data_IF_756734302605
#
_entry.id   IF_756734302605
#
_cell.length_a   1.000
_cell.length_b   1.000
_cell.length_c   1.000
_cell.angle_alpha   90.00
_cell.angle_beta   90.00
_cell.angle_gamma   90.00
#
_symmetry.space_group_name_H-M   'P 1'
#
loop_
_entity.id
_entity.type
_entity.pdbx_description
1 polymer ?
#
# COMPACT_ATOMS: atom_id res chain seq x y z
N UNK A 1 14.57 9.73 14.39
CA UNK A 1 13.83 10.32 13.10
C UNK A 1 13.22 10.06 12.23
N UNK A 2 11.89 10.47 12.05
CA UNK A 2 11.01 10.19 10.94
C UNK A 2 11.27 9.88 9.67
N UNK A 3 11.08 8.47 9.26
CA UNK A 3 11.13 7.87 7.66
C UNK A 3 10.99 8.74 7.09
N UNK A 4 11.96 8.64 5.65
CA UNK A 4 11.77 9.16 4.26
C UNK A 4 10.52 8.44 3.56
N UNK A 5 9.79 8.49 3.09
CA UNK A 5 8.95 7.57 2.36
C UNK A 5 9.68 6.76 1.04
N UNK A 6 10.31 7.41 0.77
CA UNK A 6 11.77 6.23 -0.35
C UNK A 6 12.40 5.29 -0.12
N UNK A 7 12.85 5.61 1.14
CA UNK A 7 13.53 4.80 1.76
C UNK A 7 12.86 3.47 2.44
N UNK A 8 11.39 3.57 3.20
CA UNK A 8 10.73 2.74 3.38
C UNK A 8 10.11 1.88 2.56
N UNK A 9 9.97 2.27 1.35
CA UNK A 9 9.55 1.62 -0.26
C UNK A 9 10.70 0.95 -0.92
N UNK A 10 11.85 1.47 -0.89
CA UNK A 10 13.39 0.69 -1.13
C UNK A 10 13.37 -0.56 -0.23
N UNK A 11 12.92 -0.13 0.82
CA UNK A 11 12.84 -1.49 2.13
C UNK A 11 12.00 -2.36 1.42
N UNK A 12 10.92 -1.75 1.22
CA UNK A 12 9.75 -3.21 0.73
C UNK A 12 10.40 -4.20 -0.89
N UNK A 13 10.80 -2.81 -1.67
CA UNK A 13 10.84 -3.46 -2.72
C UNK A 13 11.92 -4.28 -2.75
N UNK A 14 13.27 -4.52 -1.85
CA UNK A 14 14.39 -5.65 -1.96
C UNK A 14 13.35 -6.81 -1.28
N UNK A 15 12.09 -7.18 -0.50
CA UNK A 15 12.00 -8.06 0.23
C UNK A 15 10.48 -8.39 0.50
N UNK A 16 9.86 -7.59 -0.82
CA UNK A 16 8.17 -7.92 -1.10
C UNK A 16 8.44 -9.04 -1.84
N UNK A 17 9.28 -9.98 -2.50
CA UNK A 17 8.65 -11.02 -3.75
C UNK A 17 8.15 -10.51 -4.37
N UNK A 18 7.12 -11.39 -4.98
CA UNK A 18 6.07 -11.44 -5.66
C UNK A 18 4.28 -10.19 -5.27
N UNK A 19 4.52 -9.86 -4.13
CA UNK A 19 3.54 -9.07 -3.65
C UNK A 19 3.18 -8.19 -4.39
N UNK A 20 1.58 -7.68 -4.62
CA UNK A 20 0.70 -6.57 -5.44
C UNK A 20 0.99 -5.47 -4.36
N UNK A 21 1.51 -4.59 -5.22
CA UNK A 21 1.63 -3.25 -4.27
C UNK A 21 0.71 -1.86 -5.13
N UNK A 22 0.19 -1.41 -4.20
CA UNK A 22 -1.07 -0.14 -4.55
C UNK A 22 -0.60 0.94 -3.97
N UNK A 23 0.44 1.91 -4.96
CA UNK A 23 1.08 2.78 -4.31
C UNK A 23 0.10 3.97 -4.79
N UNK A 24 -0.27 4.61 -3.68
CA UNK A 24 -1.43 5.93 -4.19
C UNK A 24 -0.74 7.55 -3.97
N UNK A 25 -1.02 8.23 -4.39
CA UNK A 25 -0.53 9.61 -4.31
C UNK A 25 1.29 10.12 -3.94
N UNK A 26 1.23 10.20 -2.73
CA UNK A 26 2.83 10.59 -2.57
C UNK A 26 3.85 9.63 -2.73
N UNK A 27 3.43 8.45 -2.66
CA UNK A 27 4.92 6.83 -3.10
C UNK A 27 4.64 6.54 -4.60
N UNK A 28 3.44 7.32 -5.09
CA UNK A 28 3.17 6.67 -7.00
C UNK A 28 4.67 6.82 -7.35
N UNK A 29 5.29 8.52 -7.71
CA UNK A 29 6.34 8.68 -8.36
C UNK A 29 7.55 8.03 -8.17
N UNK A 30 7.92 7.46 -6.80
CA UNK A 30 9.12 6.80 -6.30
C UNK A 30 8.76 5.80 -6.43
N UNK A 31 7.43 5.05 -6.05
CA UNK A 31 7.35 3.82 -6.81
C UNK A 31 7.55 3.01 -8.32
N UNK A 32 7.37 3.97 -8.77
CA UNK A 32 7.30 4.03 -10.19
C UNK A 32 9.01 3.74 -10.58
N UNK A 33 9.91 4.59 -9.80
CA UNK A 33 11.26 4.60 -10.17
C UNK A 33 11.70 3.32 -9.68
N UNK A 34 11.41 3.03 -8.51
CA UNK A 34 12.06 1.96 -7.68
C UNK A 34 11.75 0.49 -8.27
N UNK A 35 10.00 0.68 -8.85
CA UNK A 35 9.75 -0.87 -9.46
C UNK A 35 9.16 -0.34 -10.53
N UNK A 36 9.64 0.03 -11.72
CA UNK A 36 8.51 0.44 -12.94
C UNK A 36 8.26 -0.58 -13.43
N UNK A 37 8.36 -2.06 -13.88
CA UNK A 37 7.56 -3.30 -14.52
C UNK A 37 7.22 -4.15 -13.46
N UNK A 38 6.50 -4.01 -12.39
CA UNK A 38 6.37 -4.84 -11.05
C UNK A 38 5.21 -5.10 -11.66
N UNK A 39 4.29 -6.03 -10.27
CA UNK A 39 2.60 -6.27 -9.86
C UNK A 39 2.06 -4.92 -9.24
N UNK A 40 2.21 -3.60 -10.02
CA UNK A 40 1.83 -2.90 -8.97
C UNK A 40 0.55 -2.07 -9.95
N UNK A 41 -0.36 -1.35 -9.16
CA UNK A 41 -1.31 -0.36 -9.40
C UNK A 41 -1.41 0.56 -8.81
N UNK A 42 -1.25 2.12 -9.30
CA UNK A 42 -1.28 2.98 -9.06
C UNK A 42 -2.44 3.58 -8.89
N UNK A 43 -2.60 4.33 -7.46
CA UNK A 43 -4.07 4.97 -7.40
C UNK A 43 -3.68 6.76 -7.37
N UNK A 44 -3.11 7.00 -8.52
CA UNK A 44 -3.53 8.76 -9.18
C UNK A 44 -4.48 9.25 -9.61
N UNK A 45 -5.38 10.13 -9.07
CA UNK A 45 -6.46 10.79 -9.20
C UNK A 45 -7.48 10.32 -8.41
N UNK A 46 -7.21 9.04 -7.36
CA UNK A 46 -8.64 9.38 -6.70
C UNK A 46 -8.32 8.52 -5.42
N UNK A 47 -7.89 9.74 -4.55
CA UNK A 47 -7.55 9.12 -2.82
C UNK A 47 -8.61 8.44 -2.20
N UNK A 48 -8.17 8.04 -1.56
CA UNK A 48 -9.01 6.82 -0.35
C UNK A 48 -9.61 6.21 -1.30
N UNK A 49 -9.19 5.43 -2.67
CA UNK A 49 -9.28 4.64 -3.44
C UNK A 49 -8.46 3.12 -3.02
N UNK A 50 -6.90 3.33 -2.34
CA UNK A 50 -6.16 2.57 -2.31
C UNK A 50 -6.67 1.42 -1.63
N UNK A 51 -7.08 1.43 -0.10
CA UNK A 51 -7.50 0.32 0.64
C UNK A 51 -8.58 -0.38 0.00
N UNK A 52 -9.52 0.18 -0.96
CA UNK A 52 -10.62 -0.21 -1.49
C UNK A 52 -9.57 -1.69 -2.52
N UNK A 53 -9.12 -0.77 -3.28
CA UNK A 53 -8.90 -1.87 -4.75
C UNK A 53 -7.64 -3.03 -3.78
N UNK A 54 -6.92 -2.31 -2.87
CA UNK A 54 -5.93 -3.31 -2.79
C UNK A 54 -7.23 -4.59 -1.62
N UNK A 55 -8.38 -4.40 -0.94
CA UNK A 55 -8.67 -5.18 -0.37
C UNK A 55 -9.69 -6.19 -1.82
N UNK A 56 -9.98 -5.51 -2.82
CA UNK A 56 -10.43 -6.31 -4.40
C UNK A 56 -9.65 -7.64 -4.32
N UNK A 57 -8.26 -6.92 -4.78
CA UNK A 57 -6.89 -7.87 -5.08
C UNK A 57 -6.80 -8.89 -4.54
N UNK A 58 -6.36 -8.74 -2.98
CA UNK A 58 -6.63 -9.80 -1.77
C UNK A 58 -7.61 -10.69 -1.69
N UNK A 59 -9.22 -10.31 -1.83
CA UNK A 59 -9.81 -11.00 -2.37
C UNK A 59 -10.02 -12.40 -3.52
N UNK A 60 -9.39 -11.40 -4.36
CA UNK A 60 -9.22 -12.06 -5.86
C UNK A 60 -7.82 -13.27 -5.80
N UNK A 61 -6.80 -12.38 -5.32
CA UNK A 61 -5.97 -13.26 -4.96
C UNK A 61 -5.25 -13.94 -3.57
N UNK A 62 -6.34 -14.67 -2.97
CA UNK A 62 -5.74 -15.11 -1.73
C UNK A 62 -4.03 -15.32 -1.39
N UNK A 63 -3.85 -16.32 -2.29
CA UNK A 63 -2.23 -16.68 -2.80
C UNK A 63 -1.15 -15.73 -2.61
N UNK A 64 -1.23 -14.50 -3.08
CA UNK A 64 -0.77 -13.68 -3.16
C UNK A 64 -0.54 -12.24 -1.96
N UNK A 65 0.11 -11.80 -1.74
CA UNK A 65 0.57 -10.77 -0.64
C UNK A 65 -0.10 -9.51 -1.29
N UNK A 66 -0.97 -8.68 -0.44
CA UNK A 66 -1.43 -7.17 -1.22
C UNK A 66 -0.95 -6.49 -0.42
N UNK A 67 0.06 -5.37 -0.46
CA UNK A 67 0.35 -4.39 0.27
C UNK A 67 -0.17 -3.07 -0.16
N UNK A 68 -0.63 -2.66 0.48
CA UNK A 68 -1.20 -1.09 0.26
C UNK A 68 -0.62 0.30 0.55
N UNK A 69 0.01 1.35 -0.19
CA UNK A 69 0.67 2.21 0.21
C UNK A 69 -0.06 3.33 0.17
N UNK A 70 -1.01 3.58 1.58
CA UNK A 70 -1.83 4.97 1.51
C UNK A 70 -1.37 5.29 2.22
N UNK A 71 -1.94 7.28 2.58
CA UNK A 71 -1.15 8.28 3.35
C UNK A 71 -2.73 8.74 3.76
N UNK A 72 -2.27 9.10 5.07
CA UNK A 72 -3.03 9.87 5.86
C UNK A 72 -4.33 10.37 5.74
N UNK A 73 -3.76 11.27 4.66
CA UNK A 73 -5.17 12.08 4.06
C UNK A 73 -5.81 11.55 3.26
N UNK A 74 -5.60 10.63 2.22
CA UNK A 74 -6.03 9.39 1.68
C UNK A 74 -6.91 8.71 2.03
N UNK A 75 -6.48 8.07 3.30
CA UNK A 75 -7.18 7.29 4.38
C UNK A 75 -8.64 7.55 4.75
N UNK A 76 -8.21 9.41 5.09
CA UNK A 76 -9.53 10.39 5.95
C UNK A 76 -10.79 10.26 4.95
N UNK A 77 -10.28 10.44 3.13
CA UNK A 77 -11.47 10.26 2.40
C UNK A 77 -12.56 9.36 2.59
N UNK A 78 -12.04 8.29 3.10
CA UNK A 78 -12.64 6.86 3.23
C UNK A 78 -12.73 5.64 3.88
N UNK A 79 -12.84 7.05 5.12
CA UNK A 79 -12.37 6.16 6.75
C UNK A 79 -13.10 4.99 6.73
N UNK A 80 -14.22 4.78 6.51
CA UNK A 80 -15.09 3.46 6.34
C UNK A 80 -14.65 2.22 5.81
N UNK A 81 -13.52 2.30 4.77
CA UNK A 81 -12.72 1.28 4.10
C UNK A 81 -12.08 0.49 5.00
N UNK A 82 -11.52 1.11 6.21
CA UNK A 82 -10.88 -0.02 7.77
C UNK A 82 -12.49 -1.23 8.01
N UNK A 83 -13.53 -0.73 8.00
CA UNK A 83 -14.66 -1.65 8.75
C UNK A 83 -15.14 -2.51 7.42
N UNK A 84 -15.12 -2.39 5.93
CA UNK A 84 -14.92 -3.18 4.85
C UNK A 84 -13.72 -4.51 5.36
N UNK A 85 -12.95 -3.80 5.03
CA UNK A 85 -11.49 -4.72 4.91
C UNK A 85 -11.70 -5.84 6.10
N UNK A 86 -12.04 -5.01 7.53
CA UNK A 86 -11.64 -6.22 8.75
C UNK A 86 -12.93 -7.00 8.54
N UNK A 87 -14.43 -6.56 8.09
CA UNK A 87 -15.49 -7.78 8.29
C UNK A 87 -15.04 -8.31 7.01
N UNK A 88 -14.13 -8.04 6.05
CA UNK A 88 -14.13 -9.09 4.94
C UNK A 88 -12.94 -10.06 5.17
N UNK A 89 -11.78 -9.88 6.21
CA UNK A 89 -10.95 -10.51 6.76
C UNK A 89 -9.95 -11.26 5.66
N UNK A 90 -9.42 -10.14 4.72
CA UNK A 90 -8.61 -10.80 4.14
C UNK A 90 -7.30 -11.41 4.43
N UNK A 91 -6.60 -12.55 4.75
CA UNK A 91 -5.29 -12.90 5.47
C UNK A 91 -3.62 -12.13 4.94
N UNK A 92 -4.43 -12.10 3.64
CA UNK A 92 -3.01 -11.54 2.51
C UNK A 92 -2.60 -9.88 2.41
N UNK A 93 -3.53 -9.57 3.11
CA UNK A 93 -3.59 -7.74 3.27
C UNK A 93 -2.77 -7.12 4.17
N UNK A 94 -1.82 -6.12 3.75
CA UNK A 94 -1.06 -5.51 4.67
C UNK A 94 -0.83 -4.24 4.10
N UNK A 95 -1.79 -3.56 5.14
CA UNK A 95 -2.12 -1.88 4.94
C UNK A 95 -1.02 -0.49 5.26
N UNK A 96 -0.44 -0.44 4.63
CA UNK A 96 0.79 0.79 5.61
C UNK A 96 0.67 2.45 4.74
N UNK A 97 -0.10 2.30 6.31
CA UNK A 97 0.15 4.45 5.80
C UNK A 97 0.73 4.95 6.14
N UNK A 98 1.44 5.96 5.28
CA UNK A 98 2.34 6.80 5.37
C UNK A 98 1.72 8.02 6.30
N UNK A 99 1.93 8.52 7.21
CA UNK A 99 1.46 9.50 7.99
C UNK A 99 2.86 10.34 8.11
N UNK A 100 2.19 11.96 7.92
CA UNK A 100 3.07 12.95 7.68
C UNK A 100 2.54 14.44 8.15
N UNK A 101 0.66 14.20 8.46
CA UNK A 101 -0.45 15.07 8.73
C UNK A 101 -0.76 16.62 7.81
N UNK A 102 -0.44 15.94 6.26
CA UNK A 102 -0.46 17.33 5.17
C UNK A 102 -1.07 16.27 4.02
N UNK A 103 -1.91 17.49 3.60
CA UNK A 103 -2.51 17.31 1.61
C UNK A 103 -1.11 17.63 0.97
N UNK A 104 0.01 16.86 1.31
CA UNK A 104 1.39 16.75 0.61
C UNK A 104 1.17 17.42 -0.89
N UNK A 105 0.21 17.07 -1.94
CA UNK A 105 -0.09 17.33 -3.45
C UNK A 105 -0.79 18.56 -3.63
N UNK A 106 -1.42 19.27 -2.50
CA UNK A 106 -2.25 19.86 -2.46
C UNK A 106 -1.86 21.37 -2.52
N UNK A 107 -0.81 21.20 -1.57
CA UNK A 107 0.23 22.60 -0.80
C UNK A 107 0.59 22.74 0.53
N UNK A 108 0.35 21.03 0.75
CA UNK A 108 1.06 20.93 2.28
C UNK A 108 0.05 21.20 2.82
N UNK A 109 -1.24 21.98 3.16
CA UNK A 109 -2.15 21.89 4.44
C UNK A 109 -2.65 21.21 4.86
N UNK A 110 -2.42 21.08 6.28
CA UNK A 110 -3.06 19.78 7.89
C UNK A 110 -3.97 19.41 6.86
N UNK A 111 -3.89 17.57 7.12
CA UNK A 111 -5.10 17.25 6.66
C UNK A 111 -5.93 17.36 8.47
N UNK A 112 -7.17 16.98 8.55
CA UNK A 112 -8.37 17.28 9.40
C UNK A 112 -7.82 16.55 10.78
N UNK A 113 -7.45 17.13 11.90
CA UNK A 113 -6.93 16.41 12.74
C UNK A 113 -5.21 16.09 12.78
N UNK A 114 -4.27 16.84 11.44
CA UNK A 114 -3.59 16.73 11.33
C UNK A 114 -2.63 15.26 12.31
N UNK A 115 -1.39 15.41 12.95
CA UNK A 115 -0.62 14.68 13.25
C UNK A 115 -1.38 13.79 14.41
N UNK A 116 -2.51 14.63 15.33
CA UNK A 116 -2.98 14.11 16.35
C UNK A 116 -3.96 12.66 16.19
N UNK A 117 -4.54 12.52 14.75
CA UNK A 117 -5.05 11.22 14.62
C UNK A 117 -4.65 9.79 14.64
N UNK A 118 -5.46 9.28 15.82
CA UNK A 118 -4.69 7.50 16.26
C UNK A 118 -5.42 7.00 14.92
N UNK A 119 -4.72 6.71 13.88
CA UNK A 119 -4.98 5.66 12.96
C UNK A 119 -5.15 3.81 13.51
N UNK A 120 -4.17 4.18 14.10
CA UNK A 120 -4.02 2.60 14.91
C UNK A 120 -4.86 2.12 15.56
N UNK A 121 -5.65 3.40 16.66
CA UNK A 121 -6.49 3.04 17.31
C UNK A 121 -7.94 2.55 17.04
N UNK A 122 -8.17 3.52 15.42
CA UNK A 122 -9.45 3.40 14.57
C UNK A 122 -9.14 1.87 13.95
N UNK A 123 -7.90 1.85 13.38
CA UNK A 123 -7.84 0.29 12.73
C UNK A 123 -8.45 -0.85 13.65
N UNK A 124 -7.51 -0.93 15.03
CA UNK A 124 -8.14 -1.82 15.88
C UNK A 124 -9.94 -1.67 15.90
N UNK A 125 -10.50 -0.57 16.41
CA UNK A 125 -11.61 -0.69 16.55
C UNK A 125 -12.78 -0.95 15.37
N UNK A 126 -12.35 -0.78 13.93
CA UNK A 126 -12.50 -1.14 13.13
C UNK A 126 -12.71 -2.88 13.25
N UNK A 127 -11.75 -3.44 13.98
CA UNK A 127 -11.56 -5.01 13.66
C UNK A 127 -10.52 -5.78 13.11
N UNK A 128 -9.35 -4.83 12.88
CA UNK A 128 -8.23 -5.05 12.08
C UNK A 128 -7.25 -6.31 13.27
N UNK A 129 -6.62 -7.52 13.20
CA UNK A 129 -6.51 -8.28 13.70
C UNK A 129 -5.20 -7.87 14.59
N UNK A 130 -4.36 -6.95 13.37
CA UNK A 130 -3.29 -6.56 14.36
C UNK A 130 -2.50 -4.83 13.75
N UNK A 131 -2.50 -4.00 14.60
CA UNK A 131 -2.15 -2.90 13.79
C UNK A 131 -1.36 -2.62 15.07
N UNK A 132 -0.39 -1.61 14.25
CA UNK A 132 0.99 -1.09 15.37
C UNK A 132 1.17 0.54 14.46
N UNK A 133 2.33 1.22 15.23
CA UNK A 133 2.35 2.07 14.79
C UNK A 133 4.47 1.88 14.72
N UNK A 134 4.85 2.51 13.56
CA UNK A 134 6.81 2.56 13.27
C UNK A 134 7.09 3.75 13.07
N UNK A 135 7.93 4.37 14.16
CA UNK A 135 8.29 5.44 13.56
C UNK A 135 9.79 5.73 12.97
N UNK A 136 10.56 4.84 13.07
CA UNK A 136 11.80 4.89 12.50
C UNK A 136 12.45 3.55 11.99
N UNK A 137 12.97 3.39 10.62
CA UNK A 137 13.30 2.73 9.64
C UNK A 137 14.23 1.26 10.09
N UNK A 138 15.00 1.32 10.83
CA UNK A 138 15.54 0.00 11.36
C UNK A 138 14.60 -0.58 12.18
N UNK A 139 13.43 0.04 12.78
CA UNK A 139 12.25 -0.73 13.76
C UNK A 139 12.11 -1.33 12.25
N UNK A 140 11.17 -0.65 11.42
CA UNK A 140 10.45 -0.86 10.09
C UNK A 140 11.14 -2.10 9.43
N UNK A 141 12.68 -2.02 8.97
CA UNK A 141 13.49 -3.31 8.38
C UNK A 141 13.73 -4.65 9.17
N UNK A 142 13.66 -4.14 10.87
CA UNK A 142 13.40 -5.75 11.31
C UNK A 142 11.88 -6.34 11.25
N UNK A 143 11.01 -5.39 11.08
CA UNK A 143 9.74 -5.88 11.30
C UNK A 143 8.95 -6.34 10.32
N UNK A 144 9.59 -6.07 9.06
CA UNK A 144 8.85 -6.20 7.84
C UNK A 144 8.92 -7.87 7.48
N UNK A 145 10.35 -8.26 7.50
CA UNK A 145 10.07 -9.91 7.20
C UNK A 145 8.61 -10.91 8.13
N UNK A 146 8.46 -10.10 8.96
CA UNK A 146 7.53 -10.65 10.01
C UNK A 146 5.89 -10.31 9.21
N UNK A 147 5.78 -9.10 9.24
CA UNK A 147 5.03 -8.18 8.38
C UNK A 147 3.92 -8.72 7.18
N UNK A 148 5.23 -9.01 6.57
CA UNK A 148 5.47 -9.58 4.79
C UNK A 148 4.99 -11.22 5.12
N UNK A 149 4.41 -11.65 5.96
CA UNK A 149 4.27 -13.41 6.25
C UNK A 149 3.36 -13.68 7.02
N UNK A 150 3.40 -12.89 7.89
CA UNK A 150 1.98 -12.82 9.33
C UNK A 150 0.39 -12.40 8.58
N UNK A 151 -0.45 -13.61 8.96
CA UNK A 151 -1.67 -13.29 8.31
C UNK A 151 -2.32 -11.80 8.81
N UNK A 152 -2.99 -11.12 7.72
CA UNK A 152 -4.11 -10.66 7.69
C UNK A 152 -5.51 -9.87 8.16
N UNK A 153 -6.16 -8.96 8.07
CA UNK A 153 -5.71 -7.68 7.59
C UNK A 153 -4.84 -7.69 8.69
N UNK A 154 -3.58 -6.76 8.52
CA UNK A 154 -2.34 -6.29 9.15
C UNK A 154 -2.43 -4.82 8.86
N UNK A 155 -2.30 -3.41 9.86
CA UNK A 155 -2.45 -2.05 9.93
C UNK A 155 -1.37 -1.92 10.18
N UNK A 156 -0.23 -0.63 8.98
CA UNK A 156 1.31 -0.35 10.01
C UNK A 156 1.01 1.01 9.59
N UNK A 157 0.79 2.08 10.75
CA UNK A 157 0.95 3.02 10.87
C UNK A 157 2.79 3.61 10.81
N UNK A 158 2.97 4.18 9.56
CA UNK A 158 4.37 4.57 9.21
C UNK A 158 4.09 6.35 9.61
N UNK A 159 5.12 6.69 10.21
CA UNK A 159 5.83 8.16 10.77
C UNK A 159 6.74 8.27 9.68
N UNK A 160 6.27 9.57 8.68
CA UNK A 160 7.13 9.51 7.69
C UNK A 160 7.41 11.61 7.39
N UNK A 161 8.50 12.00 6.87
CA UNK A 161 8.45 13.13 6.44
C UNK A 161 7.36 12.94 5.49
N UNK A 162 7.85 14.48 4.46
CA UNK A 162 7.94 14.26 3.10
C UNK A 162 7.86 13.74 2.07
N UNK A 163 7.56 13.02 0.92
CA UNK A 163 7.84 12.55 0.40
C UNK A 163 9.06 13.60 -0.74
N UNK A 164 9.80 13.39 -1.78
CA UNK A 164 10.40 14.29 -2.17
C UNK A 164 10.15 14.39 -3.71
N UNK A 165 8.94 13.47 -4.03
CA UNK A 165 8.26 14.29 -5.28
C UNK A 165 7.59 13.93 -4.76
N UNK A 166 6.08 14.79 -5.72
CA UNK A 166 4.10 13.64 -5.36
C UNK A 166 4.16 14.36 -7.32
N UNK A 167 2.94 13.47 -7.50
CA UNK A 167 2.02 13.43 -8.73
C UNK A 167 2.03 14.80 -9.27
N UNK A 168 1.95 16.00 -9.01
CA UNK A 168 2.02 16.83 -9.10
C UNK A 168 3.27 17.57 -9.96
N UNK A 169 4.58 17.21 -9.20
CA UNK A 169 5.84 17.79 -9.34
C UNK A 169 6.45 16.93 -9.82
N UNK A 170 6.00 14.87 -10.42
CA UNK A 170 6.40 14.53 -10.81
C UNK A 170 5.27 13.33 -11.08
N UNK A 171 5.20 13.64 -12.68
CA UNK A 171 3.75 13.71 -13.03
C UNK A 171 4.43 12.14 -13.99
N UNK A 172 3.47 11.78 -15.34
CA UNK A 172 3.48 10.21 -15.57
C UNK A 172 3.31 9.25 -15.15
N UNK A 173 3.44 8.13 -15.85
CA UNK A 173 2.78 6.83 -14.94
C UNK A 173 2.10 6.40 -16.14
N UNK A 174 1.50 5.30 -16.15
CA UNK A 174 -0.05 4.87 -17.31
C UNK A 174 -1.83 5.21 -16.78
N UNK A 175 -2.24 5.79 -17.58
CA UNK A 175 -3.55 5.28 -17.45
C UNK A 175 -4.55 4.70 -16.93
N UNK A 176 -5.01 4.38 -15.62
CA UNK A 176 -5.10 3.69 -14.89
C UNK A 176 -5.87 2.26 -15.49
N UNK A 177 -6.64 2.20 -16.48
CA UNK A 177 -7.23 1.18 -17.13
C UNK A 177 -5.85 0.11 -17.72
N UNK A 178 -4.94 0.91 -18.29
CA UNK A 178 -4.11 0.11 -19.09
C UNK A 178 -2.79 -0.52 -17.83
N UNK A 179 -2.66 0.36 -16.52
CA UNK A 179 -1.87 -0.49 -15.19
C UNK A 179 -2.69 -1.70 -14.88
N UNK A 180 -4.02 -1.75 -14.99
CA UNK A 180 -5.27 -3.12 -15.03
C UNK A 180 -4.96 -3.76 -15.93
N UNK A 181 -4.64 -3.87 -16.67
CA UNK A 181 -4.95 -4.22 -18.02
C UNK A 181 -3.38 -5.36 -17.55
N UNK A 182 -2.21 -4.46 -17.86
CA UNK A 182 -0.90 -4.91 -17.42
C UNK A 182 -1.20 -6.22 -16.39
N UNK A 183 -1.27 -5.35 -15.09
CA UNK A 183 -1.19 -6.40 -13.87
C UNK A 183 -2.62 -7.48 -14.16
N UNK A 184 -3.50 -7.69 -14.74
CA UNK A 184 -4.29 -9.01 -14.38
C UNK A 184 -3.74 -9.63 -16.05
N UNK A 185 -2.84 -8.92 -16.66
CA UNK A 185 -2.15 -10.02 -18.09
C UNK A 185 -1.36 -10.67 -17.43
N UNK A 186 -0.08 -10.19 -15.93
CA UNK A 186 0.78 -10.89 -15.38
C UNK A 186 0.17 -11.82 -14.15
N UNK A 187 -0.74 -11.19 -13.74
CA UNK A 187 -0.95 -12.59 -12.83
C UNK A 187 -1.97 -13.66 -13.55
N UNK A 188 -2.70 -13.44 -14.55
CA UNK A 188 -2.87 -14.60 -15.69
C UNK A 188 -1.85 -15.59 -16.21
N UNK A 189 -0.98 -14.92 -16.91
CA UNK A 189 0.29 -15.49 -16.99
C UNK A 189 1.29 -16.31 -15.78
N UNK A 190 1.63 -15.46 -15.16
CA UNK A 190 2.14 -16.26 -14.02
C UNK A 190 1.26 -17.56 -13.46
N UNK A 191 -0.08 -17.55 -13.32
CA UNK A 191 -0.75 -19.04 -12.96
C UNK A 191 -0.92 -20.13 -14.17
N UNK A 192 -1.13 -19.74 -15.70
CA UNK A 192 -0.86 -20.43 -16.58
C UNK A 192 0.99 -21.14 -16.53
N UNK A 193 1.74 -20.70 -16.07
CA UNK A 193 3.36 -21.45 -15.99
C UNK A 193 3.05 -22.23 -15.23
N UNK A 194 2.47 -21.94 -14.16
CA UNK A 194 2.78 -23.25 -12.57
C UNK A 194 1.59 -24.28 -12.98
N UNK A 195 0.35 -23.85 -13.07
CA UNK A 195 -0.45 -24.89 -14.38
C UNK A 195 0.24 -26.40 -15.11
N UNK A 196 1.49 -25.26 -15.92
CA UNK A 196 1.63 -26.24 -17.02
C UNK A 196 3.34 -27.17 -16.10
N UNK A 197 3.06 -26.50 -14.64
CA UNK A 197 4.50 -27.38 -14.23
C UNK A 197 3.90 -28.69 -13.59
N UNK A 198 2.36 -28.31 -13.28
CA UNK A 198 1.77 -29.02 -12.68
C UNK A 198 1.09 -30.61 -13.19
N UNK A 199 0.58 -29.48 -14.46
CA UNK A 199 0.34 -31.16 -15.56
C UNK A 199 1.09 -31.92 -16.29
N UNK A 200 3.13 -31.36 -16.19
CA UNK A 200 3.58 -31.88 -16.94
C UNK A 200 3.63 -32.02 -18.37
N UNK A 201 2.95 -30.81 -18.73
CA UNK A 201 3.19 -30.06 -20.45
C UNK A 201 4.52 -29.21 -20.81
#
# INVERSE_FOLDING_TARGET
>A
MAMKPEEVLRVIQAARGNAICIPTMTTGPAWRDIAPDDLSAGCVGFMGGASSLGLGLALARPERRVIVFDGDGSLLMQLGSLATIAGARPRNLLHLLFKNGVYHTSGSQEIPGGLTVDFVTMARGAGYKTALAIGELDDFKRRLPQLLTAEGPIFVELHTTLADQTPMTAGGGSPFHQQMERLRTKLLTANAFTERIKTGE
#
